data_IF_639880996556
#
_entry.id   IF_639880996556
#
_cell.length_a   1.000
_cell.length_b   1.000
_cell.length_c   1.000
_cell.angle_alpha   90.00
_cell.angle_beta   90.00
_cell.angle_gamma   90.00
#
_symmetry.space_group_name_H-M   'P 1'
#
loop_
_entity.id
_entity.type
_entity.pdbx_description
1 polymer ?
#
# COMPACT_ATOMS: atom_id res chain seq x y z
N UNK A 1 -12.41 -27.17 -4.16
CA UNK A 1 -11.15 -26.22 -4.04
C UNK A 1 -11.27 -24.92 -4.15
N UNK A 2 -10.97 -24.57 -2.98
CA UNK A 2 -10.85 -23.04 -3.09
C UNK A 2 -9.93 -22.29 -3.23
N UNK A 3 -9.88 -21.32 -4.68
CA UNK A 3 -9.35 -20.96 -5.38
C UNK A 3 -9.02 -19.75 -4.87
N UNK A 4 -7.83 -19.06 -5.05
CA UNK A 4 -7.38 -17.62 -3.78
C UNK A 4 -7.68 -16.87 -5.27
N UNK A 5 -8.02 -15.83 -4.63
CA UNK A 5 -8.48 -14.43 -5.05
C UNK A 5 -7.26 -13.92 -6.73
N UNK A 6 -7.75 -13.89 -7.65
CA UNK A 6 -6.88 -13.20 -8.70
C UNK A 6 -6.08 -11.97 -8.42
N UNK A 7 -5.08 -12.01 -8.61
CA UNK A 7 -4.60 -10.92 -8.80
C UNK A 7 -4.96 -9.60 -9.76
N UNK A 8 -4.45 -8.57 -8.80
CA UNK A 8 -4.90 -6.90 -9.24
C UNK A 8 -3.61 -6.04 -9.81
N UNK A 9 -3.93 -5.44 -10.87
CA UNK A 9 -2.74 -5.12 -10.93
C UNK A 9 -3.17 -3.11 -11.54
N UNK A 10 -2.29 -2.32 -11.13
CA UNK A 10 -2.26 -0.72 -11.87
C UNK A 10 -1.25 -0.26 -12.27
N UNK A 11 -1.37 0.26 -13.06
CA UNK A 11 0.01 0.49 -13.96
C UNK A 11 0.12 1.74 -14.53
N UNK A 12 1.16 2.38 -14.58
CA UNK A 12 1.49 3.48 -14.95
C UNK A 12 1.12 3.49 -16.37
N UNK A 13 0.40 4.58 -17.25
CA UNK A 13 0.23 4.70 -19.49
C UNK A 13 1.48 4.75 -19.82
N UNK A 14 2.80 4.74 -19.44
CA UNK A 14 3.84 4.24 -20.39
C UNK A 14 4.74 3.08 -19.71
N UNK A 15 3.96 2.50 -18.22
CA UNK A 15 4.45 1.26 -17.56
C UNK A 15 5.75 1.40 -16.82
N UNK A 16 6.49 2.04 -16.63
CA UNK A 16 7.53 2.90 -15.94
C UNK A 16 7.24 2.67 -14.37
N UNK A 17 6.13 2.59 -13.86
CA UNK A 17 5.75 1.81 -12.39
C UNK A 17 4.27 1.31 -12.38
N UNK A 18 4.49 0.46 -11.55
CA UNK A 18 3.11 -0.36 -11.42
C UNK A 18 3.41 -1.01 -9.50
N UNK A 19 1.63 -1.34 -9.23
CA UNK A 19 1.87 -2.29 -8.29
C UNK A 19 0.98 -3.22 -8.82
N UNK A 20 1.30 -4.40 -8.36
CA UNK A 20 0.47 -6.02 -8.14
C UNK A 20 0.11 -6.17 -6.75
N UNK A 21 -1.58 -6.34 -6.93
CA UNK A 21 -1.69 -7.28 -5.19
C UNK A 21 -1.78 -8.63 -5.51
N UNK A 22 -0.98 -9.29 -5.03
CA UNK A 22 -0.91 -10.67 -5.12
C UNK A 22 -1.51 -11.23 -3.90
N UNK A 23 -2.09 -12.37 -3.68
CA UNK A 23 -3.23 -13.14 -2.58
C UNK A 23 -1.82 -13.59 -1.92
N UNK A 24 -1.88 -13.81 -0.68
CA UNK A 24 -0.57 -14.06 0.14
C UNK A 24 -1.57 -14.63 1.32
N UNK A 25 -1.80 -15.72 1.55
CA UNK A 25 -2.48 -16.53 2.79
C UNK A 25 -3.89 -15.87 3.14
N UNK A 26 -4.02 -14.78 4.05
CA UNK A 26 -5.51 -13.99 4.19
C UNK A 26 -5.62 -12.76 3.54
N UNK A 27 -4.59 -12.34 2.86
CA UNK A 27 -4.44 -10.24 2.33
C UNK A 27 -3.35 -10.59 1.06
N UNK A 28 -4.19 -9.55 0.37
CA UNK A 28 -3.13 -8.67 -0.45
C UNK A 28 -1.79 -8.47 -0.26
N UNK A 29 -0.66 -9.12 -0.80
CA UNK A 29 0.54 -8.47 -0.03
C UNK A 29 0.81 -7.30 -1.56
N UNK A 30 1.55 -6.43 -1.37
CA UNK A 30 1.85 -5.24 -2.10
C UNK A 30 3.61 -5.87 -3.15
N UNK A 31 3.28 -5.74 -4.41
CA UNK A 31 4.58 -6.01 -5.41
C UNK A 31 4.69 -4.73 -6.05
N UNK A 32 5.56 -3.76 -5.81
CA UNK A 32 5.78 -2.63 -6.75
C UNK A 32 6.89 -3.19 -7.79
N UNK A 33 6.95 -2.89 -9.22
CA UNK A 33 7.75 -2.42 -9.92
C UNK A 33 7.64 -1.81 -11.27
N UNK A 34 8.40 -2.54 -12.17
CA UNK A 34 8.19 -1.79 -13.67
C UNK A 34 7.49 -3.35 -14.77
N UNK A 35 7.78 -2.94 -16.07
CA UNK A 35 7.21 -4.16 -16.77
C UNK A 35 8.26 -5.11 -16.82
N UNK A 36 9.63 -4.05 -16.63
CA UNK A 36 10.72 -5.55 -17.07
C UNK A 36 11.16 -6.09 -15.94
N UNK A 37 11.00 -5.14 -14.89
CA UNK A 37 11.59 -5.91 -13.07
C UNK A 37 10.34 -5.65 -12.26
N UNK A 38 10.16 -7.10 -11.70
CA UNK A 38 9.09 -6.85 -10.82
C UNK A 38 9.40 -8.10 -9.93
N UNK A 39 9.26 -7.89 -8.74
CA UNK A 39 9.34 -7.09 -7.77
C UNK A 39 10.38 -6.34 -7.63
N UNK A 40 10.41 -5.23 -7.51
CA UNK A 40 11.56 -3.78 -7.05
C UNK A 40 11.14 -3.49 -5.42
N UNK A 41 10.19 -4.14 -5.23
CA UNK A 41 9.42 -3.46 -3.71
C UNK A 41 9.00 -4.18 -3.30
N UNK A 42 8.31 -5.24 -2.46
CA UNK A 42 7.00 -6.31 -1.76
C UNK A 42 6.97 -5.53 -0.64
N UNK A 43 5.43 -5.42 -0.08
CA UNK A 43 4.71 -5.06 1.33
C UNK A 43 5.31 -6.48 2.27
N UNK A 44 6.11 -6.61 3.49
CA UNK A 44 6.52 -7.24 4.18
C UNK A 44 4.80 -7.82 5.06
N UNK A 45 4.82 -8.94 4.85
CA UNK A 45 3.94 -9.80 5.63
C UNK A 45 3.79 -10.36 6.53
N UNK A 46 3.22 -10.76 8.26
CA UNK A 46 3.02 -11.34 9.08
C UNK A 46 2.40 -12.68 8.57
N UNK A 47 2.55 -13.54 9.56
CA UNK A 47 1.82 -14.95 9.26
C UNK A 47 -0.15 -14.44 9.30
N UNK A 48 -0.33 -13.88 9.46
CA UNK A 48 -2.49 -13.69 9.88
C UNK A 48 -2.75 -13.40 11.29
N UNK A 49 -1.99 -13.99 12.10
CA UNK A 49 -2.39 -13.98 13.26
C UNK A 49 -2.58 -12.67 14.11
N UNK A 50 -1.91 -11.58 13.52
CA UNK A 50 -1.55 -10.41 14.90
C UNK A 50 -2.69 -10.03 14.69
N UNK A 51 -3.47 -8.83 15.49
CA UNK A 51 -4.45 -7.92 15.86
C UNK A 51 -3.65 -6.62 15.37
N UNK A 52 -2.62 -6.40 15.28
CA UNK A 52 -2.09 -5.20 14.48
C UNK A 52 -0.91 -5.66 13.56
N UNK A 53 -1.09 -6.03 12.02
CA UNK A 53 -0.25 -6.56 11.77
C UNK A 53 0.78 -5.38 10.95
N UNK A 54 1.54 -6.46 10.31
CA UNK A 54 2.88 -5.27 10.16
C UNK A 54 2.57 -4.33 8.52
N UNK A 55 1.42 -4.77 7.78
CA UNK A 55 1.14 -4.27 6.80
C UNK A 55 -0.39 -4.25 6.80
N UNK A 56 -1.18 -3.35 5.98
CA UNK A 56 -2.58 -3.39 5.83
C UNK A 56 -3.02 -4.62 5.55
N UNK A 57 -4.07 -5.70 6.15
CA UNK A 57 -4.91 -7.16 5.93
C UNK A 57 -5.51 -7.05 5.00
N UNK A 58 -5.53 -6.22 3.94
CA UNK A 58 -6.23 -5.97 2.50
C UNK A 58 -7.20 -7.85 2.54
N UNK A 59 -8.29 -7.79 2.40
CA UNK A 59 -8.93 -8.96 1.92
C UNK A 59 -9.58 -8.98 1.19
N UNK A 60 -10.18 -7.74 0.64
CA UNK A 60 -11.46 -7.19 -0.82
C UNK A 60 -10.50 -6.23 -1.36
N UNK A 61 -10.64 -6.54 -2.62
CA UNK A 61 -9.60 -5.69 -3.47
C UNK A 61 -10.62 -6.16 -4.76
N UNK A 62 -11.20 -4.66 -5.54
CA UNK A 62 -11.56 -4.89 -6.32
C UNK A 62 -10.24 -3.48 -7.79
N UNK A 63 -10.80 -3.60 -9.18
CA UNK A 63 -9.94 -2.57 -9.94
C UNK A 63 -11.50 -1.70 -10.55
N UNK A 64 -11.43 -0.30 -10.32
CA UNK A 64 -12.47 -0.04 -10.71
C UNK A 64 -12.03 1.31 -11.36
N UNK A 65 -13.02 1.71 -12.78
CA UNK A 65 -12.89 2.83 -13.29
C UNK A 65 -13.47 3.60 -12.86
N UNK A 66 -12.86 5.12 -12.58
CA UNK A 66 -13.45 6.30 -12.05
C UNK A 66 -13.43 7.58 -13.21
N UNK A 67 -13.60 8.46 -13.02
CA UNK A 67 -13.60 10.01 -13.79
C UNK A 67 -12.18 10.05 -13.80
N UNK A 68 -11.34 10.24 -12.62
CA UNK A 68 -10.24 10.34 -12.85
C UNK A 68 -9.07 8.94 -13.26
N UNK A 69 -9.77 7.82 -13.47
CA UNK A 69 -9.03 7.08 -14.09
C UNK A 69 -9.16 6.12 -13.51
N UNK A 70 -8.23 4.76 -13.48
CA UNK A 70 -8.29 3.62 -12.91
C UNK A 70 -7.85 3.62 -11.37
N UNK A 71 -8.57 2.90 -10.54
CA UNK A 71 -8.40 3.06 -8.66
C UNK A 71 -8.59 1.65 -8.26
N UNK A 72 -7.41 0.89 -7.41
CA UNK A 72 -7.51 -0.20 -6.76
C UNK A 72 -8.44 0.18 -5.11
N UNK A 73 -9.01 -0.16 -4.74
CA UNK A 73 -10.27 0.07 -4.10
C UNK A 73 -10.14 -1.04 -3.00
N UNK A 74 -9.61 -1.09 -1.62
CA UNK A 74 -9.93 -2.44 -1.39
C UNK A 74 -10.04 -2.13 0.41
N UNK A 75 -10.36 -3.23 1.25
CA UNK A 75 -11.10 -3.73 2.64
C UNK A 75 -10.55 -4.18 3.36
N UNK A 76 -10.26 -4.43 4.80
CA UNK A 76 -9.66 -5.48 5.16
C UNK A 76 -9.99 -5.74 6.74
N UNK A 77 -9.44 -6.55 7.31
CA UNK A 77 -9.63 -6.43 9.45
C UNK A 77 -8.72 -7.36 9.68
N UNK A 78 -8.36 -6.94 10.99
CA UNK A 78 -7.29 -7.32 11.88
C UNK A 78 -7.88 -7.33 13.18
N UNK A 79 -8.04 -8.41 13.81
CA UNK A 79 -8.77 -8.04 15.70
C UNK A 79 -10.14 -7.50 15.35
N UNK A 80 -10.33 -6.50 15.78
CA UNK A 80 -11.36 -5.19 15.92
C UNK A 80 -11.17 -4.16 15.38
N UNK A 81 -10.16 -4.10 14.33
CA UNK A 81 -9.88 -2.95 13.33
C UNK A 81 -10.70 -3.12 11.81
N UNK A 82 -10.93 -1.84 11.07
CA UNK A 82 -11.02 -2.33 9.87
C UNK A 82 -10.12 -1.41 9.25
N UNK A 83 -9.66 -1.58 7.82
CA UNK A 83 -8.69 -1.23 6.97
C UNK A 83 -9.85 -0.71 5.76
N UNK A 84 -9.21 0.06 5.40
CA UNK A 84 -9.40 0.28 3.99
C UNK A 84 -8.28 1.19 3.13
N UNK A 85 -8.32 0.94 1.48
CA UNK A 85 -7.01 1.40 1.08
C UNK A 85 -7.48 2.39 -0.65
N UNK A 86 -6.91 3.09 -1.09
CA UNK A 86 -7.38 3.49 -2.30
C UNK A 86 -5.93 3.36 -3.29
N UNK A 87 -6.02 3.34 -4.16
CA UNK A 87 -4.68 3.24 -4.96
C UNK A 87 -4.48 3.63 -6.29
N UNK A 88 -4.14 4.99 -6.52
CA UNK A 88 -4.70 5.70 -7.89
C UNK A 88 -3.49 6.68 -8.40
N UNK A 89 -3.67 7.02 -9.57
CA UNK A 89 -2.55 7.72 -10.48
C UNK A 89 -2.46 9.15 -9.93
N UNK A 90 -1.63 9.69 -9.85
CA UNK A 90 -1.53 11.26 -10.24
C UNK A 90 -1.47 11.84 -11.37
N UNK A 91 -1.71 12.84 -11.56
CA UNK A 91 -1.36 13.39 -12.98
C UNK A 91 -0.03 14.14 -12.82
N UNK A 92 1.27 13.89 -12.47
CA UNK A 92 2.38 14.54 -12.77
C UNK A 92 3.14 14.55 -13.81
N UNK A 93 3.06 16.09 -14.50
CA UNK A 93 3.94 16.43 -15.51
C UNK A 93 5.25 15.36 -16.11
N UNK A 94 6.12 15.43 -14.80
CA UNK A 94 7.36 14.56 -15.09
C UNK A 94 7.64 13.02 -14.32
N UNK A 95 6.73 12.57 -13.54
CA UNK A 95 7.15 11.31 -12.88
C UNK A 95 5.69 10.43 -12.81
N UNK A 96 5.63 9.56 -13.49
CA UNK A 96 4.92 8.76 -13.06
C UNK A 96 4.49 7.93 -11.38
N UNK A 97 3.49 8.14 -11.39
CA UNK A 97 3.45 8.43 -9.92
C UNK A 97 1.98 7.30 -9.29
N UNK A 98 1.90 6.71 -8.15
CA UNK A 98 1.02 5.65 -7.57
C UNK A 98 0.69 6.38 -6.28
N UNK A 99 -0.10 6.95 -5.73
CA UNK A 99 -1.12 7.27 -4.58
C UNK A 99 -1.76 6.68 -3.90
N UNK A 100 -1.24 6.57 -2.93
CA UNK A 100 -1.78 5.27 -1.91
C UNK A 100 -2.71 6.31 -0.70
N UNK A 101 -3.76 6.21 -0.23
CA UNK A 101 -4.44 6.58 1.12
C UNK A 101 -4.82 5.20 1.72
N UNK A 102 -5.08 5.02 3.40
CA UNK A 102 -5.00 4.41 4.07
C UNK A 102 -5.96 4.87 4.91
N UNK A 103 -6.94 4.44 5.40
CA UNK A 103 -7.65 4.46 7.01
C UNK A 103 -7.42 3.35 7.68
N UNK A 104 -7.31 3.50 9.05
CA UNK A 104 -7.46 2.10 9.97
C UNK A 104 -8.57 2.75 10.71
N UNK A 105 -9.97 1.92 11.38
CA UNK A 105 -10.68 2.17 12.33
C UNK A 105 -10.69 1.54 13.17
N UNK A 106 -10.45 1.49 14.51
CA UNK A 106 -10.28 1.18 15.49
C UNK A 106 -11.01 1.32 17.14
N UNK A 107 -10.84 0.46 17.85
CA UNK A 107 -11.31 0.81 19.52
C UNK A 107 -10.75 1.08 20.35
N UNK A 108 -9.40 0.83 20.08
CA UNK A 108 -8.59 0.64 21.12
C UNK A 108 -6.95 1.22 20.63
N UNK A 109 -6.09 1.35 20.86
CA UNK A 109 -5.34 2.17 21.27
C UNK A 109 -4.47 0.93 20.08
N UNK A 110 -3.65 1.05 18.70
CA UNK A 110 -3.32 0.10 17.86
C UNK A 110 -1.79 0.22 18.42
N UNK A 111 -1.17 -1.32 18.83
CA UNK A 111 0.26 -1.11 19.00
C UNK A 111 1.31 -1.08 17.31
N UNK A 112 0.50 -1.38 16.40
CA UNK A 112 0.93 -0.69 15.09
C UNK A 112 -0.23 0.04 14.21
N UNK A 113 0.28 0.81 13.24
CA UNK A 113 -0.80 1.47 12.06
C UNK A 113 0.75 1.44 11.10
N UNK A 114 0.31 0.97 9.97
CA UNK A 114 1.41 1.17 8.68
C UNK A 114 1.48 0.30 7.86
N UNK A 115 2.73 0.44 7.07
CA UNK A 115 2.85 -0.40 5.85
C UNK A 115 4.34 -0.60 6.43
N UNK A 116 5.48 -1.96 5.56
CA UNK A 116 6.24 -2.17 5.54
C UNK A 116 6.94 -2.42 4.61
N UNK A 117 7.86 -2.21 3.88
CA UNK A 117 8.66 -2.81 2.35
C UNK A 117 9.98 -3.08 2.66
N UNK A 118 10.28 -3.91 1.56
CA UNK A 118 11.91 -4.27 1.42
C UNK A 118 12.36 -3.28 0.27
N UNK A 119 13.22 -1.60 1.04
CA UNK A 119 13.41 -0.75 0.15
C UNK A 119 14.32 -1.10 -0.73
N UNK A 120 13.76 -0.33 -2.31
CA UNK A 120 14.58 -0.72 -3.16
C UNK A 120 14.70 0.94 -3.57
N UNK A 121 16.12 1.20 -3.96
CA UNK A 121 16.56 2.90 -4.42
C UNK A 121 16.51 3.39 -5.79
N UNK A 122 15.66 2.28 -6.59
CA UNK A 122 14.53 2.31 -7.87
C UNK A 122 13.35 2.77 -7.64
N UNK A 123 12.88 2.87 -6.54
CA UNK A 123 11.71 3.07 -6.01
C UNK A 123 11.82 4.59 -4.90
N UNK A 124 10.98 6.00 -5.44
CA UNK A 124 11.10 6.54 -4.11
C UNK A 124 9.89 6.57 -3.62
N UNK A 125 9.69 6.98 -2.11
CA UNK A 125 8.44 6.72 -1.54
C UNK A 125 8.54 7.93 -0.62
N UNK A 126 7.25 8.87 -1.15
CA UNK A 126 7.49 10.29 -0.11
C UNK A 126 6.21 10.38 0.83
N UNK A 127 6.09 10.57 2.05
CA UNK A 127 4.90 10.52 2.90
C UNK A 127 4.14 12.19 2.89
N UNK A 128 2.89 11.91 2.56
CA UNK A 128 2.04 12.78 2.79
C UNK A 128 2.09 13.41 4.00
N UNK A 129 1.24 14.88 4.31
CA UNK A 129 1.28 15.05 5.50
C UNK A 129 0.55 14.97 6.68
N UNK A 130 0.15 13.35 6.54
CA UNK A 130 -0.54 12.85 7.45
C UNK A 130 0.04 11.04 7.80
N UNK A 131 1.64 11.39 7.18
CA UNK A 131 1.85 10.44 7.09
C UNK A 131 3.88 10.63 7.70
N UNK A 132 4.39 9.52 8.31
CA UNK A 132 5.66 10.17 8.44
C UNK A 132 6.18 8.67 7.42
N UNK A 133 7.90 8.50 6.78
CA UNK A 133 9.11 7.41 6.67
C UNK A 133 9.43 7.16 7.77
N UNK A 134 10.16 6.02 8.13
CA UNK A 134 11.09 5.64 8.99
C UNK A 134 11.84 5.06 7.94
N UNK A 135 13.05 4.93 7.54
CA UNK A 135 14.22 3.69 7.06
C UNK A 135 15.23 3.35 8.26
N UNK A 136 14.93 1.88 8.52
CA UNK A 136 15.92 1.16 9.18
C UNK A 136 16.40 -0.07 8.71
N UNK A 137 17.85 0.20 8.19
CA UNK A 137 17.91 -0.53 6.64
C UNK A 137 17.58 -0.48 5.71
N UNK A 138 17.39 -1.50 5.01
CA UNK A 138 17.00 -2.13 3.85
C UNK A 138 14.96 -2.37 4.43
N UNK A 139 14.28 -1.49 5.22
CA UNK A 139 13.16 -1.43 5.62
C UNK A 139 12.31 -0.84 5.92
N UNK A 140 11.48 -0.28 4.66
CA UNK A 140 10.65 1.54 4.60
C UNK A 140 9.95 0.86 5.52
N UNK A 141 9.03 1.66 6.69
CA UNK A 141 7.95 1.80 7.45
C UNK A 141 7.14 3.14 6.64
N UNK A 142 6.01 2.90 6.47
CA UNK A 142 5.10 4.69 6.18
C UNK A 142 4.12 4.23 7.29
N UNK A 143 3.84 5.00 8.46
CA UNK A 143 2.97 5.14 9.37
C UNK A 143 2.19 6.40 9.20
N UNK A 144 0.79 6.28 10.21
CA UNK A 144 -0.04 7.92 10.39
C UNK A 144 1.10 8.58 11.16
N UNK A 145 1.39 10.11 10.80
CA UNK A 145 1.70 10.75 11.82
C UNK A 145 0.78 10.94 12.57
N UNK A 146 -0.63 10.59 13.52
CA UNK A 146 -1.05 10.93 14.44
C UNK A 146 -1.86 9.79 14.58
N UNK A 147 -1.70 9.84 15.57
CA UNK A 147 -2.61 8.26 16.27
C UNK A 147 -3.24 8.23 17.44
N UNK A 148 -4.46 8.30 17.66
CA UNK A 148 -5.39 8.45 18.71
C UNK A 148 -5.46 7.36 19.55
N UNK A 149 -6.19 7.20 20.64
CA UNK A 149 -6.61 6.02 21.68
C UNK A 149 -7.55 5.30 20.75
N UNK A 150 -8.56 5.66 19.96
CA UNK A 150 -9.88 5.42 19.50
C UNK A 150 -10.10 5.94 18.11
N UNK A 151 -10.63 5.54 17.32
CA UNK A 151 -11.12 6.48 16.06
C UNK A 151 -10.78 6.19 14.56
N UNK A 152 -10.68 6.99 13.74
CA UNK A 152 -10.00 6.50 12.25
C UNK A 152 -8.65 7.34 12.55
N UNK A 153 -7.58 6.40 11.98
CA UNK A 153 -6.51 7.09 11.61
C UNK A 153 -6.40 7.00 9.98
N UNK A 154 -5.76 8.10 9.11
CA UNK A 154 -5.74 8.02 8.17
C UNK A 154 -4.33 8.26 7.73
N UNK A 155 -3.68 8.29 6.77
CA UNK A 155 -2.18 8.51 6.54
C UNK A 155 -1.96 8.06 4.86
N UNK A 156 -1.29 8.84 4.19
CA UNK A 156 -1.52 8.82 2.32
C UNK A 156 0.35 8.49 2.28
N UNK A 157 0.44 8.05 0.94
CA UNK A 157 2.38 8.47 1.03
C UNK A 157 2.01 8.46 -0.94
N UNK A 158 3.07 8.67 -1.90
CA UNK A 158 3.05 8.26 -3.06
C UNK A 158 4.64 7.38 -3.07
N UNK A 159 4.41 6.56 -4.42
CA UNK A 159 5.30 5.74 -4.80
C UNK A 159 5.81 6.56 -6.35
N UNK A 160 7.09 6.61 -6.74
CA UNK A 160 7.13 6.74 -7.99
C UNK A 160 8.85 6.30 -8.34
N UNK A 161 9.00 6.13 -9.67
CA UNK A 161 10.67 5.80 -10.11
C UNK A 161 11.42 7.26 -10.34
N UNK A 162 12.51 7.38 -10.13
CA UNK A 162 13.20 8.70 -10.32
C UNK A 162 13.54 8.46 -11.95
N UNK A 163 13.42 9.91 -12.01
CA UNK A 163 13.71 10.37 -13.77
C UNK A 163 15.04 9.94 -13.36
N UNK A 164 15.17 9.25 -14.90
CA UNK A 164 16.65 8.81 -15.71
C UNK A 164 17.90 8.01 -14.97
N UNK A 165 17.32 7.07 -14.98
CA UNK A 165 17.45 5.12 -14.91
C UNK A 165 17.06 4.47 -15.90
#
# INVERSE_FOLDING_TARGET
MITSPPDLNLASQDGSIQVCFRWHQDRYQHHFGTAAEMPLMTSIEDNGGLAWPCSPPIQQLSLEAIPLGDALLGVGGAGTSHWSISVHHVASANQPTLQFELACRYKIAPGFLGSRYDHHPDLIVTAGDDATLDLDGDVLTVKPKRIANQGTSRWSYQVSKPLGR
#
